data_IF_580719775707
#
_entry.id   IF_580719775707
#
_cell.length_a   1.000
_cell.length_b   1.000
_cell.length_c   1.000
_cell.angle_alpha   90.00
_cell.angle_beta   90.00
_cell.angle_gamma   90.00
#
_symmetry.space_group_name_H-M   'P 1'
#
loop_
_entity.id
_entity.type
_entity.pdbx_description
1 polymer ?
#
# COMPACT_ATOMS: atom_id res chain seq x y z
N UNK A 1 -22.45 -26.39 -8.09
CA UNK A 1 -23.44 -26.07 -6.37
C UNK A 1 -24.24 -24.80 -6.39
N UNK A 2 -25.69 -25.89 -5.90
CA UNK A 2 -26.32 -25.11 -5.37
C UNK A 2 -25.62 -23.77 -4.06
N UNK A 3 -25.48 -22.41 -3.22
CA UNK A 3 -25.58 -22.23 -2.16
C UNK A 3 -26.89 -21.64 -2.09
N UNK A 4 -26.76 -22.13 -0.46
CA UNK A 4 -27.99 -21.88 0.23
C UNK A 4 -27.47 -21.23 1.46
N UNK A 5 -28.25 -20.10 1.74
CA UNK A 5 -28.15 -20.06 3.30
C UNK A 5 -29.07 -19.77 4.25
N UNK A 6 -28.32 -21.28 5.13
CA UNK A 6 -29.29 -21.43 6.27
C UNK A 6 -28.93 -20.83 7.48
N UNK A 7 -30.39 -19.77 7.85
CA UNK A 7 -31.01 -19.37 9.21
C UNK A 7 -31.33 -19.94 10.33
N UNK A 8 -30.65 -19.80 10.98
CA UNK A 8 -30.91 -20.81 13.12
C UNK A 8 -31.99 -19.10 13.45
N UNK A 9 -33.34 -19.41 13.54
CA UNK A 9 -33.87 -18.48 14.15
C UNK A 9 -34.69 -18.73 15.41
N UNK A 10 -35.20 -18.05 16.54
CA UNK A 10 -35.72 -18.45 17.45
C UNK A 10 -36.66 -17.58 17.28
N UNK A 11 -37.28 -17.15 16.34
CA UNK A 11 -38.66 -16.92 16.23
C UNK A 11 -39.74 -17.91 16.03
N UNK A 12 -40.54 -18.28 16.81
CA UNK A 12 -41.66 -18.97 17.24
C UNK A 12 -43.11 -18.80 16.48
N UNK A 13 -43.29 -20.06 15.84
CA UNK A 13 -43.99 -20.15 14.66
C UNK A 13 -43.67 -19.82 13.34
N UNK A 14 -42.26 -19.74 13.35
CA UNK A 14 -41.61 -19.97 12.00
C UNK A 14 -41.69 -18.04 11.40
N UNK A 15 -40.56 -17.91 10.02
CA UNK A 15 -40.87 -16.71 9.49
C UNK A 15 -41.45 -16.83 8.37
N UNK A 16 -42.34 -15.60 8.60
CA UNK A 16 -43.49 -15.36 6.95
C UNK A 16 -43.00 -14.32 5.86
N UNK A 17 -41.71 -13.19 6.61
CA UNK A 17 -40.93 -12.69 5.55
C UNK A 17 -40.18 -12.72 6.27
N UNK A 18 -39.22 -12.31 4.90
CA UNK A 18 -37.36 -12.21 5.14
C UNK A 18 -37.63 -11.20 4.17
N UNK A 19 -36.99 -9.50 5.02
CA UNK A 19 -36.58 -8.49 4.08
C UNK A 19 -35.11 -8.46 4.56
N UNK A 20 -34.35 -8.09 3.12
CA UNK A 20 -33.13 -7.43 3.26
C UNK A 20 -32.96 -6.14 3.64
N UNK A 21 -32.52 -5.47 4.85
CA UNK A 21 -32.97 -4.02 5.74
C UNK A 21 -31.15 -3.45 4.56
N UNK A 22 -30.31 -4.28 4.53
CA UNK A 22 -28.80 -3.55 4.36
C UNK A 22 -28.14 -4.81 4.09
N UNK A 23 -26.88 -4.22 3.11
CA UNK A 23 -26.21 -5.07 2.34
C UNK A 23 -25.92 -6.60 3.69
N UNK A 24 -25.55 -5.35 4.54
CA UNK A 24 -25.23 -6.84 5.95
C UNK A 24 -26.28 -7.57 6.86
N UNK A 25 -27.47 -6.70 6.70
CA UNK A 25 -28.54 -6.88 7.54
C UNK A 25 -30.05 -7.60 6.97
N UNK A 26 -30.57 -8.69 7.08
CA UNK A 26 -31.63 -9.17 7.46
C UNK A 26 -32.61 -9.00 8.37
N UNK A 27 -33.88 -9.16 8.03
CA UNK A 27 -35.12 -9.15 8.99
C UNK A 27 -36.12 -10.22 9.15
N UNK A 28 -35.97 -10.81 9.82
CA UNK A 28 -37.02 -12.29 9.69
C UNK A 28 -37.83 -11.57 10.38
N UNK A 29 -39.17 -11.74 10.00
CA UNK A 29 -40.43 -11.15 11.01
C UNK A 29 -41.46 -12.44 10.24
N UNK A 30 -42.58 -12.14 11.28
CA UNK A 30 -43.65 -12.89 11.39
C UNK A 30 -44.92 -12.51 12.05
N UNK A 31 -46.12 -12.81 11.98
CA UNK A 31 -47.39 -11.57 12.77
C UNK A 31 -47.32 -11.24 14.09
N UNK A 32 -45.73 -11.66 14.72
CA UNK A 32 -45.94 -11.37 16.67
C UNK A 32 -44.58 -10.90 16.74
N UNK A 33 -43.58 -11.20 15.68
CA UNK A 33 -42.69 -10.83 16.49
C UNK A 33 -41.40 -10.33 15.20
N UNK A 34 -40.79 -9.37 15.26
CA UNK A 34 -39.52 -9.06 14.03
C UNK A 34 -38.17 -9.27 15.01
N UNK A 35 -37.26 -9.34 13.75
CA UNK A 35 -35.82 -9.69 14.34
C UNK A 35 -34.73 -9.43 13.58
N UNK A 36 -33.99 -8.28 13.64
CA UNK A 36 -32.42 -8.34 12.68
C UNK A 36 -31.50 -9.29 13.22
N UNK A 37 -30.90 -10.07 11.84
CA UNK A 37 -29.51 -10.43 11.67
C UNK A 37 -28.23 -9.82 11.42
N UNK A 38 -27.35 -9.47 11.43
CA UNK A 38 -26.08 -8.65 10.82
C UNK A 38 -26.07 -10.42 10.44
N UNK A 39 -25.19 -9.69 9.43
CA UNK A 39 -24.12 -10.70 8.28
C UNK A 39 -23.21 -10.22 8.81
N UNK A 40 -22.10 -10.63 9.99
CA UNK A 40 -20.82 -11.13 10.51
C UNK A 40 -19.69 -11.49 9.26
N UNK A 41 -19.55 -11.51 8.45
CA UNK A 41 -17.98 -11.97 7.64
C UNK A 41 -17.13 -12.54 8.45
N UNK A 42 -17.21 -13.95 8.98
CA UNK A 42 -16.04 -13.97 10.48
C UNK A 42 -14.97 -14.05 9.70
N UNK A 43 -14.71 -13.90 8.16
CA UNK A 43 -13.10 -13.69 7.78
C UNK A 43 -12.52 -12.76 7.73
N UNK A 44 -13.54 -11.80 7.04
CA UNK A 44 -13.43 -10.10 7.68
C UNK A 44 -12.56 -9.68 8.51
N UNK A 45 -13.81 -10.15 9.95
CA UNK A 45 -13.38 -10.01 11.31
C UNK A 45 -12.06 -10.85 12.24
N UNK A 46 -11.97 -11.97 11.42
CA UNK A 46 -10.53 -12.54 12.03
C UNK A 46 -9.15 -12.16 11.11
N UNK A 47 -9.71 -11.19 9.88
CA UNK A 47 -8.28 -10.73 8.96
C UNK A 47 -8.04 -9.36 10.03
N UNK A 48 -9.35 -9.05 10.12
CA UNK A 48 -9.02 -7.66 10.96
C UNK A 48 -7.94 -7.93 12.48
N UNK A 49 -8.60 -8.42 13.24
CA UNK A 49 -7.95 -8.69 14.47
C UNK A 49 -6.74 -9.63 14.08
N UNK A 50 -6.62 -10.58 13.24
CA UNK A 50 -4.83 -10.36 12.73
C UNK A 50 -3.83 -9.64 12.58
N UNK A 51 -4.26 -8.92 11.57
CA UNK A 51 -3.35 -7.68 10.97
C UNK A 51 -3.26 -6.89 11.97
N UNK A 52 -4.27 -6.37 12.94
CA UNK A 52 -3.90 -6.09 14.10
C UNK A 52 -3.73 -6.32 15.42
N UNK A 53 -3.14 -7.68 15.56
CA UNK A 53 -2.35 -8.57 16.29
C UNK A 53 -0.95 -8.37 15.78
N UNK A 54 -0.51 -8.28 14.70
CA UNK A 54 0.84 -8.56 13.90
C UNK A 54 1.28 -7.11 13.54
N UNK A 55 0.58 -6.33 13.80
CA UNK A 55 0.69 -4.87 13.91
C UNK A 55 1.29 -4.63 15.65
N UNK A 56 0.76 -4.82 16.60
CA UNK A 56 0.98 -4.89 17.75
C UNK A 56 2.40 -5.97 18.20
N UNK A 57 2.52 -6.57 17.44
CA UNK A 57 3.79 -7.92 17.68
C UNK A 57 4.80 -6.98 17.11
N UNK A 58 4.94 -6.19 15.97
CA UNK A 58 6.22 -5.52 15.14
C UNK A 58 6.42 -4.20 16.03
N UNK A 59 4.74 -3.44 16.45
CA UNK A 59 5.62 -2.79 17.39
C UNK A 59 6.24 -2.72 18.77
N UNK A 60 5.94 -4.03 19.51
CA UNK A 60 6.56 -4.55 20.32
C UNK A 60 7.99 -4.84 20.35
N UNK A 61 8.32 -5.90 19.01
CA UNK A 61 9.74 -5.74 18.44
C UNK A 61 10.45 -4.47 18.22
N UNK A 62 10.15 -3.41 17.84
CA UNK A 62 10.41 -2.46 17.89
C UNK A 62 11.21 -2.02 19.34
N UNK A 63 10.15 -1.45 19.61
CA UNK A 63 10.11 -1.00 21.21
C UNK A 63 11.43 -1.81 22.21
N UNK A 64 11.37 -3.04 21.95
CA UNK A 64 12.01 -3.93 22.62
C UNK A 64 13.12 -3.44 21.95
N UNK A 65 13.42 -3.51 20.79
CA UNK A 65 14.75 -3.33 19.86
C UNK A 65 15.27 -1.64 20.19
N UNK A 66 14.47 -0.61 20.18
CA UNK A 66 15.22 0.48 20.90
C UNK A 66 15.03 0.58 22.31
N UNK A 67 15.01 0.35 23.27
CA UNK A 67 15.67 0.16 24.49
C UNK A 67 16.68 -0.58 24.58
N UNK A 68 16.98 -1.64 23.83
CA UNK A 68 18.54 -2.18 23.72
C UNK A 68 19.51 -1.42 23.44
N UNK A 69 18.85 -0.26 23.00
CA UNK A 69 19.77 1.08 22.19
C UNK A 69 19.89 2.21 23.09
N UNK A 70 18.93 2.08 24.15
CA UNK A 70 18.90 3.21 24.89
C UNK A 70 19.65 2.96 26.28
N UNK A 71 20.76 3.16 26.17
CA UNK A 71 22.27 3.10 27.51
C UNK A 71 21.43 3.69 28.78
N UNK A 72 20.53 4.58 28.33
CA UNK A 72 20.38 5.60 29.96
C UNK A 72 19.04 5.43 30.26
N UNK A 73 18.13 4.35 29.80
CA UNK A 73 17.16 3.94 29.94
C UNK A 73 15.57 4.98 30.39
N UNK A 74 16.04 6.12 29.61
CA UNK A 74 15.27 7.14 29.64
C UNK A 74 14.52 7.58 28.50
N UNK A 75 14.01 6.51 27.72
CA UNK A 75 13.32 6.48 26.59
C UNK A 75 13.69 7.51 25.52
N UNK A 76 15.38 6.97 25.04
CA UNK A 76 15.42 8.19 24.55
C UNK A 76 17.51 7.70 23.62
N UNK A 77 17.27 7.73 22.27
CA UNK A 77 18.36 7.84 21.74
C UNK A 77 19.14 8.86 21.25
N UNK A 78 20.72 8.93 21.41
CA UNK A 78 21.29 9.73 20.74
C UNK A 78 21.22 9.86 18.93
N UNK A 79 22.17 10.44 18.57
CA UNK A 79 22.52 10.62 16.93
C UNK A 79 22.81 9.34 16.28
N UNK A 80 23.76 9.04 17.17
CA UNK A 80 24.65 7.72 16.83
C UNK A 80 23.76 6.14 17.32
N UNK A 81 23.49 6.36 18.29
CA UNK A 81 22.15 4.96 18.74
C UNK A 81 21.36 5.09 17.93
N UNK A 82 20.46 6.24 17.47
CA UNK A 82 19.38 6.21 16.42
C UNK A 82 19.86 5.42 15.16
N UNK A 83 20.61 5.89 14.57
CA UNK A 83 21.79 4.98 13.32
C UNK A 83 21.49 3.62 13.63
N UNK A 84 22.64 3.25 14.84
CA UNK A 84 22.15 1.93 14.86
C UNK A 84 20.42 1.47 15.14
N UNK A 85 20.36 1.98 15.60
CA UNK A 85 18.97 1.24 15.94
C UNK A 85 17.91 0.89 14.39
N UNK A 86 18.62 2.17 13.74
CA UNK A 86 17.72 1.64 12.32
C UNK A 86 18.11 0.46 11.62
N UNK A 87 19.52 0.17 11.46
CA UNK A 87 20.22 -0.75 11.11
C UNK A 87 20.15 -1.95 11.73
N UNK A 88 19.57 -1.97 13.20
CA UNK A 88 19.13 -3.56 13.59
C UNK A 88 17.71 -3.77 13.20
N UNK A 89 16.97 -2.79 13.02
CA UNK A 89 15.60 -2.76 12.56
C UNK A 89 15.26 -3.50 11.39
N UNK A 90 16.38 -2.76 10.36
CA UNK A 90 16.47 -3.55 9.32
C UNK A 90 16.88 -5.17 9.03
N UNK A 91 18.09 -5.34 9.87
CA UNK A 91 18.35 -6.90 10.25
C UNK A 91 17.25 -7.27 10.87
N UNK A 92 16.37 -7.36 12.03
CA UNK A 92 15.37 -8.22 12.35
C UNK A 92 13.95 -7.91 11.60
N UNK A 93 14.02 -7.10 11.28
CA UNK A 93 12.80 -6.68 10.67
C UNK A 93 12.73 -6.75 9.21
N UNK A 94 13.44 -7.03 8.58
CA UNK A 94 13.61 -7.47 6.85
C UNK A 94 13.67 -6.00 6.19
N UNK A 95 13.71 -5.96 4.91
CA UNK A 95 13.52 -4.94 3.72
C UNK A 95 12.88 -3.40 4.40
N UNK A 96 11.75 -3.49 5.05
CA UNK A 96 10.72 -2.54 5.36
C UNK A 96 11.54 -1.43 5.78
N UNK A 97 12.97 -1.77 6.89
CA UNK A 97 13.49 -0.62 7.12
C UNK A 97 14.74 -0.63 6.18
N UNK A 98 14.78 -1.26 4.72
CA UNK A 98 16.31 -1.57 4.11
C UNK A 98 16.95 0.17 4.27
N UNK A 99 15.79 1.28 3.75
CA UNK A 99 15.65 2.66 3.16
C UNK A 99 16.40 3.29 4.51
N UNK A 100 15.86 3.64 5.54
CA UNK A 100 16.41 3.86 6.88
C UNK A 100 17.59 3.23 7.65
N UNK A 101 17.89 2.32 7.43
CA UNK A 101 19.34 1.72 7.30
C UNK A 101 20.42 2.16 6.48
N UNK A 102 19.89 2.16 5.38
CA UNK A 102 21.13 2.76 4.44
C UNK A 102 21.20 4.20 3.66
N UNK A 103 20.89 5.07 4.66
CA UNK A 103 20.33 6.41 4.27
C UNK A 103 21.91 6.66 4.40
N UNK A 104 22.07 7.88 3.23
CA UNK A 104 23.91 8.66 3.38
C UNK A 104 23.62 9.57 4.80
N UNK A 105 25.17 9.41 4.82
CA UNK A 105 24.96 10.87 6.18
C UNK A 105 24.55 12.50 5.98
N UNK A 106 24.21 12.22 4.27
CA UNK A 106 23.63 14.23 4.61
C UNK A 106 21.99 13.41 5.07
N UNK A 107 21.44 13.39 4.23
CA UNK A 107 20.30 12.43 4.18
C UNK A 107 19.83 12.35 5.62
N UNK A 108 20.61 11.38 6.52
CA UNK A 108 20.29 10.93 7.74
C UNK A 108 20.66 12.66 9.38
N UNK A 109 21.28 13.53 8.57
CA UNK A 109 21.22 15.12 9.67
C UNK A 109 19.99 15.40 9.11
N UNK A 110 19.44 15.41 7.51
CA UNK A 110 17.87 16.36 7.71
C UNK A 110 17.16 15.13 8.33
N UNK A 111 16.94 14.35 8.08
CA UNK A 111 16.29 13.14 9.18
C UNK A 111 16.14 13.25 10.46
N UNK A 112 17.45 13.65 11.10
CA UNK A 112 17.58 13.93 12.71
C UNK A 112 17.08 15.40 12.86
N UNK A 113 17.47 16.25 12.07
CA UNK A 113 16.41 17.23 12.51
C UNK A 113 15.24 17.67 12.34
N UNK A 114 14.59 17.24 11.37
CA UNK A 114 13.18 16.68 11.33
C UNK A 114 12.92 15.87 12.72
N UNK A 115 13.33 15.17 13.02
CA UNK A 115 12.95 14.10 14.39
C UNK A 115 12.96 15.29 15.29
N UNK A 116 14.15 15.84 15.53
CA UNK A 116 14.84 17.00 16.78
C UNK A 116 14.11 18.56 16.65
N UNK A 117 12.82 18.66 16.53
CA UNK A 117 12.68 19.99 16.00
C UNK A 117 11.97 21.07 17.16
N UNK A 118 12.82 20.18 18.34
CA UNK A 118 13.23 21.19 19.44
C UNK A 118 14.77 21.36 19.49
N UNK A 119 15.54 20.60 19.24
CA UNK A 119 16.93 20.68 19.61
C UNK A 119 17.50 20.05 20.74
N UNK A 120 16.37 19.25 20.95
CA UNK A 120 16.85 18.94 22.36
C UNK A 120 18.21 17.40 22.29
N UNK A 121 18.77 17.33 21.42
CA UNK A 121 19.89 16.34 20.90
C UNK A 121 19.31 15.06 21.41
N UNK A 122 18.34 14.68 21.58
CA UNK A 122 18.03 13.45 21.27
C UNK A 122 16.66 13.08 20.79
N UNK A 123 16.14 11.84 20.27
CA UNK A 123 14.72 11.09 20.15
C UNK A 123 14.25 10.24 21.11
N UNK A 124 13.29 10.59 21.30
CA UNK A 124 12.52 9.52 22.50
C UNK A 124 11.55 9.04 21.48
N UNK A 125 11.38 7.73 21.48
CA UNK A 125 9.93 6.42 21.13
C UNK A 125 8.62 7.24 21.00
N UNK A 126 8.44 8.07 21.42
CA UNK A 126 7.07 8.82 20.81
C UNK A 126 7.72 9.67 19.57
N UNK A 127 8.30 10.27 19.27
CA UNK A 127 9.31 10.84 17.86
C UNK A 127 9.55 9.92 16.74
N UNK A 128 10.39 8.64 17.15
CA UNK A 128 10.50 7.55 16.31
C UNK A 128 9.18 6.92 15.88
N UNK A 129 8.56 6.39 16.54
CA UNK A 129 6.96 5.64 16.31
C UNK A 129 6.14 6.59 15.27
N UNK A 130 5.84 7.64 14.94
CA UNK A 130 4.82 8.19 13.87
C UNK A 130 5.36 8.02 12.91
N UNK A 131 7.60 8.48 13.15
CA UNK A 131 8.25 8.87 11.79
C UNK A 131 8.56 7.53 11.07
N UNK A 132 8.47 6.46 11.89
CA UNK A 132 8.08 4.86 10.76
C UNK A 132 6.59 4.32 10.64
N UNK A 133 5.61 5.20 10.89
CA UNK A 133 4.65 5.22 10.13
C UNK A 133 4.50 5.90 9.23
N UNK A 134 5.05 7.11 9.31
CA UNK A 134 5.29 8.25 7.71
C UNK A 134 6.23 7.21 6.77
N UNK A 135 7.27 6.87 6.97
CA UNK A 135 7.86 6.08 6.10
C UNK A 135 7.53 4.77 5.78
N UNK A 136 6.16 4.45 6.75
CA UNK A 136 5.85 2.93 5.49
C UNK A 136 4.99 3.87 4.68
N UNK A 137 4.22 4.93 5.19
CA UNK A 137 3.06 5.05 4.14
C UNK A 137 3.44 5.87 2.72
N UNK A 138 4.89 6.60 3.08
CA UNK A 138 5.56 7.39 1.66
C UNK A 138 6.66 6.29 0.70
N UNK A 139 6.32 5.11 1.26
CA UNK A 139 6.73 4.13 0.84
C UNK A 139 6.06 3.53 -0.72
N UNK A 140 4.73 3.36 0.04
CA UNK A 140 3.44 3.24 -1.02
C UNK A 140 3.26 3.83 -2.01
N UNK A 141 3.53 5.31 -1.75
CA UNK A 141 3.41 6.77 -2.64
C UNK A 141 4.44 6.96 -3.81
N UNK A 142 5.88 6.21 -3.09
CA UNK A 142 6.66 6.60 -4.25
C UNK A 142 6.56 5.36 -4.84
N UNK A 143 6.48 4.17 -4.48
CA UNK A 143 5.83 2.98 -5.44
C UNK A 143 4.87 3.41 -6.48
N UNK A 144 3.24 3.76 -6.04
CA UNK A 144 2.47 4.62 -7.19
C UNK A 144 3.59 4.96 -8.35
N UNK A 145 3.78 6.30 -7.35
CA UNK A 145 4.66 7.17 -8.49
C UNK A 145 5.38 6.59 -9.57
N UNK A 146 6.32 5.22 -8.90
CA UNK A 146 7.14 4.64 -9.74
C UNK A 146 6.34 3.87 -11.27
N UNK A 147 5.06 3.26 -10.74
CA UNK A 147 3.45 2.74 -11.57
C UNK A 147 4.03 3.71 -12.38
N UNK A 148 3.39 4.93 -12.14
CA UNK A 148 2.30 6.01 -12.91
C UNK A 148 3.43 6.56 -14.15
N UNK A 149 4.82 6.63 -13.75
CA UNK A 149 6.24 6.78 -14.54
C UNK A 149 6.54 5.70 -15.44
N UNK A 150 6.20 4.61 -15.15
CA UNK A 150 6.62 3.64 -16.15
C UNK A 150 5.24 3.05 -17.12
N UNK A 151 4.28 3.42 -17.09
CA UNK A 151 3.12 3.48 -17.43
C UNK A 151 3.02 4.51 -18.57
N UNK A 152 3.37 5.46 -18.09
CA UNK A 152 3.43 6.87 -18.99
C UNK A 152 5.02 6.74 -19.97
N UNK A 153 5.95 6.07 -19.79
CA UNK A 153 6.97 5.36 -20.27
C UNK A 153 6.77 4.79 -21.33
N UNK A 154 5.87 3.57 -21.09
CA UNK A 154 5.14 2.35 -22.05
C UNK A 154 4.01 2.98 -23.31
N UNK A 155 3.70 3.97 -22.70
CA UNK A 155 2.75 4.93 -23.40
C UNK A 155 2.97 5.70 -24.67
N UNK A 156 4.38 6.50 -24.15
CA UNK A 156 5.37 7.13 -25.03
C UNK A 156 6.10 6.28 -26.04
N UNK A 157 6.22 5.01 -26.01
CA UNK A 157 6.91 4.40 -25.90
C UNK A 157 5.85 3.71 -27.50
N UNK A 158 5.37 3.45 -26.95
CA UNK A 158 3.81 3.00 -28.32
C UNK A 158 3.56 3.73 -28.95
N UNK A 159 3.16 5.12 -28.15
CA UNK A 159 2.98 6.00 -29.82
C UNK A 159 3.96 6.65 -30.93
N UNK A 160 4.99 6.32 -30.12
CA UNK A 160 6.52 6.67 -30.95
C UNK A 160 6.45 5.59 -32.10
N UNK A 161 6.08 4.24 -31.62
CA UNK A 161 6.09 2.76 -32.37
C UNK A 161 4.93 3.07 -33.40
N UNK A 162 4.16 3.47 -32.95
CA UNK A 162 2.92 3.93 -33.99
C UNK A 162 2.97 5.08 -34.79
N UNK A 163 3.96 5.91 -34.41
CA UNK A 163 4.36 7.13 -35.39
C UNK A 163 5.41 6.69 -36.49
N UNK A 164 6.39 5.79 -35.87
CA UNK A 164 7.36 5.20 -36.50
C UNK A 164 6.54 4.52 -37.96
N UNK A 165 5.84 3.79 -37.63
CA UNK A 165 5.20 2.39 -38.49
C UNK A 165 4.59 3.50 -39.48
N UNK A 166 3.56 4.84 -39.11
CA UNK A 166 2.64 5.53 -40.07
C UNK A 166 3.66 5.86 -41.45
N UNK A 167 4.87 6.35 -40.35
CA UNK A 167 5.71 7.28 -41.20
C UNK A 167 6.48 6.39 -42.32
N UNK A 168 6.88 5.10 -42.29
CA UNK A 168 7.31 4.08 -42.81
C UNK A 168 6.21 3.74 -43.80
N UNK A 169 4.96 3.66 -43.39
CA UNK A 169 4.27 3.03 -44.56
C UNK A 169 3.85 4.19 -45.88
N UNK A 170 3.95 5.65 -45.01
CA UNK A 170 3.82 7.05 -45.83
C UNK A 170 4.92 6.73 -46.50
N UNK A 171 6.25 6.62 -46.68
CA UNK A 171 7.31 6.87 -47.54
C UNK A 171 7.31 5.40 -48.55
N UNK A 172 7.02 4.17 -48.25
CA UNK A 172 6.49 3.20 -48.81
C UNK A 172 5.32 3.71 -50.40
N UNK A 173 4.37 4.08 -49.43
CA UNK A 173 3.25 4.66 -50.54
C UNK A 173 3.93 5.64 -51.61
N UNK A 174 4.39 7.33 -50.81
CA UNK A 174 5.63 7.52 -51.75
C UNK A 174 6.28 7.14 -52.66
N UNK A 175 7.13 6.28 -52.64
CA UNK A 175 8.23 5.68 -53.27
C UNK A 175 7.51 5.03 -54.57
N UNK A 176 6.35 4.11 -54.11
CA UNK A 176 5.12 3.80 -55.11
C UNK A 176 4.91 4.77 -56.09
N UNK A 177 3.99 5.98 -55.28
CA UNK A 177 4.05 6.64 -56.63
C UNK A 177 4.61 7.39 -57.60
N UNK A 178 5.81 7.79 -56.77
CA UNK A 178 6.90 8.33 -58.02
C UNK A 178 7.64 6.67 -58.82
N UNK A 179 7.72 5.64 -58.57
CA UNK A 179 7.92 5.03 -59.53
C UNK A 179 7.08 4.68 -60.43
N UNK A 180 5.31 4.99 -60.20
CA UNK A 180 4.77 4.98 -61.30
C UNK A 180 4.53 5.83 -62.34
N UNK A 181 4.82 7.43 -61.51
CA UNK A 181 4.91 8.60 -62.47
C UNK A 181 6.03 8.26 -62.98
N UNK A 182 7.26 7.71 -62.93
CA UNK A 182 8.44 7.51 -63.72
C UNK A 182 8.55 6.35 -64.69
N UNK A 183 7.68 5.54 -64.75
CA UNK A 183 6.89 4.60 -65.72
C UNK A 183 6.28 5.49 -66.88
N UNK A 184 5.45 6.25 -66.62
CA UNK A 184 4.58 6.92 -67.45
C UNK A 184 4.72 7.38 -67.93
N UNK A 185 6.69 8.66 -67.45
CA UNK A 185 6.97 9.20 -68.11
C UNK A 185 8.12 8.96 -68.87
N UNK A 186 8.10 7.57 -69.14
CA UNK A 186 9.30 6.81 -70.12
C UNK A 186 8.16 6.81 -71.42
N UNK A 187 6.94 6.17 -71.40
CA UNK A 187 6.20 5.73 -72.75
C UNK A 187 5.75 6.97 -73.78
#
# INVERSE_FOLDING_TARGET
MKTYLKIDTSIQGGISFLLMNQETQIVAANKKTLKFYDFIDKSDKEQQEKEKKDQEDRYKQMKDLFTTFDKSKGWKLNREDLLAYFKALHKKMGSDFQKAANVSEECYEDVWHEMDMNETSYITWHQVRPFIHRLEEHEVELAEERRRAEEERQRLLEEARRKAEEEAEARRLEEERLAREAEEEND
#
